data_IF_279600146535
#
_entry.id   IF_279600146535
#
_cell.length_a   1.000
_cell.length_b   1.000
_cell.length_c   1.000
_cell.angle_alpha   90.00
_cell.angle_beta   90.00
_cell.angle_gamma   90.00
#
_symmetry.space_group_name_H-M   'P 1'
#
loop_
_entity.id
_entity.type
_entity.pdbx_description
1 polymer ?
#
# COMPACT_ATOMS: atom_id res chain seq x y z
N UNK A 1 -7.04 -9.14 -2.06
CA UNK A 1 -7.39 -8.24 -2.88
C UNK A 1 -8.55 -7.16 -2.45
N UNK A 2 -9.02 -6.03 -2.46
CA UNK A 2 -10.23 -4.84 -2.19
C UNK A 2 -10.53 -3.82 -2.74
N UNK A 3 -11.70 -3.42 -3.29
CA UNK A 3 -11.74 -2.66 -3.76
C UNK A 3 -12.69 -2.06 -3.37
N UNK A 4 -12.80 -0.21 -2.87
CA UNK A 4 -13.59 0.48 -2.63
C UNK A 4 -14.45 0.96 -3.58
N UNK A 5 -15.89 1.07 -3.52
CA UNK A 5 -16.51 1.45 -4.90
C UNK A 5 -17.99 3.16 -4.08
N UNK A 6 -18.01 3.77 -4.65
CA UNK A 6 -18.81 4.91 -4.08
C UNK A 6 -19.88 5.13 -5.30
N UNK A 7 -21.16 5.32 -5.05
CA UNK A 7 -22.13 6.01 -5.27
C UNK A 7 -23.37 5.93 -4.29
N UNK A 8 -24.30 7.42 -4.74
CA UNK A 8 -24.99 7.39 -3.51
C UNK A 8 -26.23 6.37 -3.12
N UNK A 9 -26.08 6.81 -1.70
CA UNK A 9 -26.93 5.35 -1.03
C UNK A 9 -28.39 4.71 -1.15
N UNK A 10 -28.64 3.67 -1.82
CA UNK A 10 -29.78 3.15 -2.20
C UNK A 10 -30.68 3.21 -0.53
N UNK A 11 -31.90 4.06 -1.14
CA UNK A 11 -32.40 4.36 0.05
C UNK A 11 -33.25 2.93 0.59
N UNK A 12 -33.17 1.88 0.20
CA UNK A 12 -33.93 0.51 0.14
C UNK A 12 -33.19 -0.06 0.89
N UNK A 13 -32.17 -0.07 0.33
CA UNK A 13 -30.69 -1.33 0.57
C UNK A 13 -29.66 -0.97 1.80
N UNK A 14 -29.65 0.51 1.53
CA UNK A 14 -29.16 1.44 2.66
C UNK A 14 -27.48 1.07 2.16
N UNK A 15 -26.90 0.67 0.65
CA UNK A 15 -25.89 0.36 0.49
C UNK A 15 -25.45 1.31 -0.26
N UNK A 16 -23.99 1.13 -0.97
CA UNK A 16 -24.03 2.40 -2.02
C UNK A 16 -23.45 1.42 -3.41
N UNK A 17 -23.26 0.72 -3.22
CA UNK A 17 -23.32 -0.74 -4.15
C UNK A 17 -23.67 -2.00 -4.06
N UNK A 18 -24.30 -2.89 -4.75
CA UNK A 18 -24.60 -4.37 -4.61
C UNK A 18 -23.10 -4.77 -4.69
N UNK A 19 -23.39 -6.21 -3.22
CA UNK A 19 -22.44 -6.64 -2.84
C UNK A 19 -22.07 -7.66 -3.58
N UNK A 20 -23.14 -8.34 -4.11
CA UNK A 20 -23.07 -9.38 -4.78
C UNK A 20 -22.76 -8.96 -6.27
N UNK A 21 -22.70 -7.88 -6.43
CA UNK A 21 -22.07 -7.69 -8.15
C UNK A 21 -20.93 -7.47 -7.43
N UNK A 22 -20.12 -6.71 -6.61
CA UNK A 22 -18.88 -6.40 -6.06
C UNK A 22 -18.10 -7.75 -6.08
N UNK A 23 -19.06 -8.37 -5.69
CA UNK A 23 -17.77 -10.52 -5.32
C UNK A 23 -18.18 -10.96 -6.65
N UNK A 24 -18.60 -10.59 -7.84
CA UNK A 24 -19.21 -11.29 -9.09
C UNK A 24 -17.82 -10.10 -9.85
N UNK A 25 -17.65 -9.02 -9.67
CA UNK A 25 -16.36 -8.80 -10.91
C UNK A 25 -15.32 -8.44 -10.27
N UNK A 26 -15.01 -8.30 -8.76
CA UNK A 26 -13.50 -9.44 -7.99
C UNK A 26 -13.12 -10.33 -8.40
N UNK A 27 -14.10 -11.19 -8.95
CA UNK A 27 -14.39 -12.77 -8.99
C UNK A 27 -13.87 -13.15 -10.50
N UNK A 28 -14.64 -12.14 -11.71
CA UNK A 28 -14.10 -11.82 -13.18
C UNK A 28 -12.42 -11.54 -12.88
N UNK A 29 -12.20 -10.35 -12.20
CA UNK A 29 -10.62 -9.74 -12.09
C UNK A 29 -9.77 -10.95 -12.32
N UNK A 30 -10.04 -11.83 -10.63
CA UNK A 30 -8.72 -12.92 -10.60
C UNK A 30 -8.85 -13.22 -11.29
N UNK A 31 -9.76 -14.18 -12.01
CA UNK A 31 -9.87 -14.82 -13.34
C UNK A 31 -9.16 -14.13 -14.72
N UNK A 32 -9.19 -12.90 -14.68
CA UNK A 32 -8.71 -12.23 -15.75
C UNK A 32 -6.90 -12.21 -15.91
N UNK A 33 -6.66 -11.82 -14.32
CA UNK A 33 -5.75 -11.65 -13.92
C UNK A 33 -4.18 -12.85 -14.16
N UNK A 34 -4.78 -14.35 -13.24
CA UNK A 34 -4.28 -15.56 -13.27
C UNK A 34 -3.94 -16.34 -14.86
N UNK A 35 -5.36 -15.61 -15.83
CA UNK A 35 -4.95 -15.95 -17.60
C UNK A 35 -3.83 -15.40 -17.95
N UNK A 36 -3.24 -14.13 -17.01
CA UNK A 36 -2.00 -13.53 -17.59
C UNK A 36 -0.90 -14.09 -16.95
N UNK A 37 -0.11 -14.21 -17.98
CA UNK A 37 2.01 -14.31 -16.95
C UNK A 37 1.99 -12.90 -17.01
N UNK A 38 2.60 -12.71 -16.30
CA UNK A 38 3.20 -11.38 -15.22
C UNK A 38 4.83 -11.46 -15.15
N UNK A 39 5.86 -11.39 -16.30
CA UNK A 39 7.04 -11.32 -16.15
C UNK A 39 7.90 -9.89 -15.29
N UNK A 40 9.00 -9.92 -14.71
CA UNK A 40 9.38 -9.00 -14.06
C UNK A 40 10.56 -9.39 -15.25
N UNK A 41 11.24 -7.90 -15.50
CA UNK A 41 12.66 -7.90 -16.08
C UNK A 41 13.42 -7.86 -15.68
N UNK A 42 13.37 -7.98 -14.14
CA UNK A 42 14.54 -7.37 -12.72
C UNK A 42 14.07 -8.40 -11.49
N UNK A 43 14.72 -8.82 -10.42
CA UNK A 43 14.42 -9.02 -9.43
C UNK A 43 13.19 -7.91 -8.29
N UNK A 44 13.02 -6.21 -8.85
CA UNK A 44 12.12 -5.48 -8.51
C UNK A 44 11.04 -5.63 -8.91
N UNK A 45 9.97 -5.94 -8.42
CA UNK A 45 8.53 -6.23 -8.34
C UNK A 45 8.07 -5.29 -9.20
N UNK A 46 8.31 -4.06 -8.46
CA UNK A 46 7.56 -2.79 -8.14
C UNK A 46 6.89 -2.35 -9.89
N UNK A 47 7.75 -2.45 -11.11
CA UNK A 47 6.44 -2.35 -12.12
C UNK A 47 6.04 -3.19 -12.63
N UNK A 48 5.77 -4.65 -12.41
CA UNK A 48 4.96 -5.52 -12.32
C UNK A 48 3.96 -5.34 -11.50
N UNK A 49 4.13 -4.78 -10.25
CA UNK A 49 3.27 -4.10 -9.53
C UNK A 49 2.56 -3.32 -9.62
N UNK A 50 2.68 -2.36 -10.12
CA UNK A 50 2.12 -1.03 -10.81
C UNK A 50 1.14 -1.30 -12.34
N UNK A 51 1.73 -2.21 -12.93
CA UNK A 51 0.90 -3.10 -14.19
C UNK A 51 -0.35 -2.89 -14.02
N UNK A 52 -0.11 -4.10 -12.85
CA UNK A 52 -1.16 -5.13 -12.24
C UNK A 52 -2.31 -4.51 -11.86
N UNK A 53 -2.19 -2.82 -10.95
CA UNK A 53 -2.59 -2.61 -10.12
C UNK A 53 -3.37 -1.72 -11.02
N UNK A 54 -2.72 -1.14 -12.53
CA UNK A 54 -3.14 -0.14 -13.68
C UNK A 54 -4.25 -0.66 -14.23
N UNK A 55 -4.12 -2.26 -14.81
CA UNK A 55 -4.85 -3.67 -15.45
C UNK A 55 -6.17 -3.52 -14.65
N UNK A 56 -6.13 -3.25 -13.17
CA UNK A 56 -7.05 -3.95 -12.62
C UNK A 56 -7.89 -2.76 -12.17
N UNK A 57 -7.38 -1.69 -12.00
CA UNK A 57 -8.30 -0.44 -11.95
C UNK A 57 -8.91 -0.01 -13.48
N UNK A 58 -8.24 -0.21 -14.70
CA UNK A 58 -9.22 -0.18 -15.54
C UNK A 58 -10.65 -1.17 -15.72
N UNK A 59 -10.31 -2.30 -15.39
CA UNK A 59 -10.94 -3.70 -15.16
C UNK A 59 -12.44 -3.20 -14.46
N UNK A 60 -12.25 -3.04 -13.37
CA UNK A 60 -13.29 -2.71 -12.33
C UNK A 60 -13.82 -1.21 -12.56
N UNK A 61 -13.28 -0.31 -13.22
CA UNK A 61 -13.66 1.21 -13.72
C UNK A 61 -14.75 0.96 -14.84
N UNK A 62 -14.81 -0.03 -15.49
CA UNK A 62 -15.29 -0.57 -16.74
C UNK A 62 -17.05 -1.14 -15.95
N UNK A 63 -16.41 -1.94 -15.23
CA UNK A 63 -17.38 -2.78 -14.31
C UNK A 63 -18.25 -1.58 -13.63
N UNK A 64 -17.67 -0.64 -13.21
CA UNK A 64 -18.49 0.23 -11.93
C UNK A 64 -19.21 1.48 -12.94
N UNK A 65 -18.54 1.57 -13.90
CA UNK A 65 -19.22 2.65 -15.08
C UNK A 65 -20.66 2.54 -15.53
N UNK A 66 -20.59 0.87 -15.89
CA UNK A 66 -21.73 0.35 -16.56
C UNK A 66 -22.67 0.15 -15.70
N UNK A 67 -22.54 -0.24 -14.48
CA UNK A 67 -23.52 -0.25 -13.12
C UNK A 67 -23.56 1.18 -12.51
N UNK A 68 -23.23 2.27 -13.46
CA UNK A 68 -22.80 3.47 -12.62
C UNK A 68 -22.70 3.69 -11.19
N UNK A 69 -21.57 3.18 -10.87
CA UNK A 69 -20.68 3.38 -9.45
C UNK A 69 -19.25 3.53 -9.68
N UNK A 70 -18.81 4.77 -8.86
CA UNK A 70 -17.61 4.88 -8.76
C UNK A 70 -16.26 3.86 -8.29
N UNK A 71 -15.55 3.53 -9.06
CA UNK A 71 -14.17 3.14 -8.45
C UNK A 71 -13.92 4.10 -7.24
N UNK A 72 -13.60 3.86 -6.06
CA UNK A 72 -13.20 4.87 -5.18
C UNK A 72 -11.68 4.48 -4.79
N UNK A 73 -11.24 3.13 -4.46
CA UNK A 73 -10.03 3.01 -3.93
C UNK A 73 -9.66 1.19 -4.29
N UNK A 74 -8.65 0.39 -4.73
CA UNK A 74 -8.08 -0.56 -4.83
C UNK A 74 -6.68 -0.74 -4.29
N UNK A 75 -6.77 -2.17 -3.58
CA UNK A 75 -5.94 -2.47 -2.60
C UNK A 75 -5.39 -3.71 -2.67
N UNK A 76 -4.18 -4.11 -3.19
CA UNK A 76 -3.61 -5.79 -3.29
C UNK A 76 -2.80 -6.30 -1.70
N UNK A 77 -3.27 -6.81 -0.86
CA UNK A 77 -2.70 -7.18 0.28
C UNK A 77 -2.11 -8.53 -0.49
N UNK A 78 -0.77 -8.43 -0.35
CA UNK A 78 0.13 -9.85 -0.06
C UNK A 78 0.23 -10.68 1.16
N UNK A 79 0.45 -11.78 1.05
CA UNK A 79 1.02 -12.43 2.64
C UNK A 79 2.24 -12.34 3.08
N UNK A 80 2.93 -11.70 2.17
CA UNK A 80 4.88 -11.52 2.35
C UNK A 80 4.90 -10.48 2.90
N UNK A 81 4.62 -9.54 3.71
CA UNK A 81 4.79 -8.24 4.13
C UNK A 81 4.60 -6.89 3.11
N UNK A 82 4.45 -7.33 2.21
CA UNK A 82 4.08 -6.21 1.27
C UNK A 82 2.44 -5.82 0.56
N UNK A 83 2.39 -4.41 -0.25
CA UNK A 83 0.85 -4.56 -0.49
C UNK A 83 0.77 -3.47 -1.49
N UNK A 84 -0.13 -3.37 -2.30
CA UNK A 84 -0.23 -1.72 -3.38
C UNK A 84 -1.71 -1.20 -3.54
N UNK A 85 -1.45 -0.10 -3.49
CA UNK A 85 -3.16 0.69 -3.58
C UNK A 85 -2.48 1.64 -4.31
N UNK A 86 -4.07 1.95 -5.10
CA UNK A 86 -4.36 3.03 -5.88
C UNK A 86 -6.00 3.78 -4.82
N UNK A 87 -6.11 4.92 -4.55
CA UNK A 87 -7.35 5.77 -4.47
C UNK A 87 -7.65 6.94 -5.17
N UNK A 88 -8.65 7.45 -5.15
CA UNK A 88 -9.11 8.65 -5.74
C UNK A 88 -8.37 10.10 -5.29
N UNK A 89 -7.42 10.17 -4.54
CA UNK A 89 -6.46 10.91 -4.04
C UNK A 89 -5.21 10.93 -4.93
N UNK A 90 -5.45 9.70 -5.58
CA UNK A 90 -4.04 9.49 -6.42
C UNK A 90 -4.46 9.47 -8.27
N UNK A 91 -3.63 10.28 -8.68
CA UNK A 91 -3.68 10.37 -9.96
C UNK A 91 -3.72 8.89 -11.03
N UNK A 92 -4.23 8.82 -11.85
CA UNK A 92 -4.02 7.49 -12.59
C UNK A 92 -2.62 6.81 -13.03
N UNK A 93 -1.69 7.78 -12.92
CA UNK A 93 -0.07 7.71 -12.93
C UNK A 93 0.53 7.24 -11.71
N UNK A 94 0.09 7.25 -10.71
CA UNK A 94 0.39 7.23 -9.09
C UNK A 94 -0.02 5.40 -8.70
N UNK A 95 1.05 5.27 -7.82
CA UNK A 95 0.80 3.77 -7.08
C UNK A 95 1.53 3.87 -5.91
N UNK A 96 0.76 3.46 -4.58
CA UNK A 96 1.14 3.84 -3.62
C UNK A 96 2.16 1.96 -3.29
N UNK A 97 3.01 1.97 -2.38
CA UNK A 97 3.66 0.87 -2.31
C UNK A 97 3.78 0.47 -0.95
N UNK A 98 3.79 -0.88 -0.11
CA UNK A 98 3.63 -0.64 1.46
C UNK A 98 4.24 -2.08 1.72
N UNK A 99 5.89 -1.73 2.63
CA UNK A 99 6.35 -2.92 2.93
C UNK A 99 6.13 -2.72 4.61
N UNK A 100 6.11 -3.73 4.75
CA UNK A 100 6.19 -3.94 6.48
C UNK A 100 7.66 -4.66 6.61
N UNK A 101 7.83 -4.37 7.64
CA UNK A 101 9.35 -4.63 8.82
C UNK A 101 9.01 -5.06 10.13
N UNK A 102 9.41 -6.11 10.92
CA UNK A 102 9.26 -6.11 12.17
C UNK A 102 10.90 -5.50 13.06
N UNK A 103 10.05 -4.97 13.98
CA UNK A 103 11.12 -4.50 15.26
C UNK A 103 10.78 -4.84 16.59
N UNK A 104 11.57 -5.31 17.28
CA UNK A 104 11.35 -5.64 18.54
C UNK A 104 12.39 -4.43 19.11
N UNK A 105 11.30 -3.24 19.68
CA UNK A 105 11.33 -2.22 20.48
C UNK A 105 12.25 -2.40 21.49
N UNK A 106 13.38 -1.92 21.61
CA UNK A 106 14.27 -2.10 22.50
C UNK A 106 13.80 -1.36 24.08
N UNK A 107 14.05 -2.16 25.24
CA UNK A 107 13.19 -1.74 26.83
C UNK A 107 13.48 -0.17 27.27
N UNK A 108 12.44 0.83 27.18
CA UNK A 108 13.16 2.16 27.93
C UNK A 108 12.14 1.27 29.80
N UNK A 109 11.73 0.47 29.53
CA UNK A 109 11.96 0.34 31.28
C UNK A 109 11.22 -1.46 31.40
N UNK A 110 11.86 -2.27 30.23
CA UNK A 110 11.84 -3.81 30.42
C UNK A 110 10.61 -4.51 30.01
N UNK A 111 9.79 -3.55 29.35
CA UNK A 111 8.41 -4.06 28.71
C UNK A 111 9.16 -4.48 27.04
N UNK A 112 9.17 -5.61 26.81
CA UNK A 112 9.32 -6.00 25.26
C UNK A 112 8.30 -5.44 24.65
N UNK A 113 8.42 -4.72 23.64
CA UNK A 113 7.46 -4.39 22.82
C UNK A 113 7.80 -4.26 21.06
N UNK A 114 6.80 -5.28 20.53
CA UNK A 114 6.91 -6.06 19.39
C UNK A 114 6.36 -4.70 18.41
N UNK A 115 6.95 -4.00 17.40
CA UNK A 115 6.39 -3.50 16.58
C UNK A 115 6.50 -3.60 15.02
N UNK A 116 5.20 -3.40 14.34
CA UNK A 116 4.92 -3.48 13.04
C UNK A 116 5.50 -1.92 12.04
N UNK A 117 6.51 -2.05 11.31
CA UNK A 117 6.29 -0.52 10.74
C UNK A 117 6.27 -0.99 8.95
N UNK A 118 5.54 0.01 8.92
CA UNK A 118 5.00 -0.33 7.45
C UNK A 118 5.20 1.27 6.85
N UNK A 119 6.17 0.99 5.74
CA UNK A 119 6.80 1.97 4.85
C UNK A 119 5.58 2.29 3.57
N UNK A 120 5.17 3.38 3.60
CA UNK A 120 4.23 3.61 2.57
C UNK A 120 4.65 4.69 1.36
N UNK A 121 5.58 4.00 0.40
CA UNK A 121 6.06 4.81 -0.63
C UNK A 121 4.84 4.98 -1.56
N UNK A 122 5.25 5.80 -2.29
CA UNK A 122 4.50 6.55 -3.38
C UNK A 122 5.36 7.29 -4.35
N UNK A 123 4.85 6.30 -5.77
CA UNK A 123 5.37 6.51 -7.13
C UNK A 123 4.40 6.98 -7.84
N UNK A 124 5.44 7.72 -8.82
CA UNK A 124 4.37 8.45 -10.41
C UNK A 124 5.02 8.17 -11.48
N UNK A 125 4.04 7.48 -12.21
CA UNK A 125 5.35 6.51 -13.00
C UNK A 125 5.47 7.87 -14.65
N UNK A 126 5.09 9.12 -14.73
CA UNK A 126 5.60 10.12 -15.18
C UNK A 126 6.98 10.59 -14.53
N UNK A 127 7.32 10.14 -13.76
CA UNK A 127 9.16 10.28 -13.38
C UNK A 127 9.94 9.21 -13.80
N UNK A 128 9.56 8.18 -14.37
CA UNK A 128 10.36 6.62 -15.26
C UNK A 128 9.95 5.43 -14.49
N UNK A 129 10.44 4.62 -15.02
CA UNK A 129 10.72 3.18 -14.80
C UNK A 129 10.98 2.72 -12.83
N UNK A 130 10.00 2.60 -12.25
CA UNK A 130 10.18 2.61 -10.33
C UNK A 130 11.39 1.38 -10.65
N UNK A 131 12.54 1.21 -10.15
CA UNK A 131 13.94 0.72 -10.20
C UNK A 131 14.30 0.43 -8.50
N UNK A 132 13.56 0.84 -7.63
CA UNK A 132 13.93 1.10 -6.47
C UNK A 132 13.76 -0.08 -5.62
N UNK A 133 14.33 -0.90 -4.89
CA UNK A 133 13.95 -2.03 -3.55
C UNK A 133 13.54 -0.93 -2.82
N UNK A 134 12.10 -1.36 -2.73
CA UNK A 134 11.84 -0.27 -0.92
C UNK A 134 11.59 -1.07 0.06
N UNK A 135 11.92 -1.87 -0.35
CA UNK A 135 12.22 -2.97 1.22
C UNK A 135 13.61 -3.05 1.82
N UNK A 136 14.61 -2.94 1.20
CA UNK A 136 15.85 -2.63 0.82
C UNK A 136 15.79 -1.30 1.73
N UNK A 137 15.12 -0.21 1.08
CA UNK A 137 15.35 1.29 1.63
C UNK A 137 14.91 1.60 2.88
N UNK A 138 13.48 0.93 3.01
CA UNK A 138 13.58 0.55 4.42
C UNK A 138 14.07 0.60 5.40
N UNK A 139 15.07 -0.99 5.09
CA UNK A 139 15.49 -1.67 5.90
C UNK A 139 16.85 -0.45 6.18
N UNK A 140 17.43 -0.36 5.48
CA UNK A 140 18.33 0.75 5.73
C UNK A 140 18.18 2.16 6.52
N UNK A 141 17.00 2.51 6.25
CA UNK A 141 15.81 3.88 7.46
C UNK A 141 16.65 2.84 8.73
N UNK A 142 15.48 1.97 8.84
CA UNK A 142 15.21 1.18 10.16
C UNK A 142 16.72 0.81 11.33
N UNK A 143 18.03 0.45 10.00
CA UNK A 143 19.55 -0.39 10.96
C UNK A 143 20.16 1.19 11.50
N UNK A 144 19.72 2.36 11.29
CA UNK A 144 20.26 3.19 12.02
C UNK A 144 19.61 3.59 13.25
N UNK A 145 17.96 3.57 12.90
CA UNK A 145 16.82 3.53 14.34
C UNK A 145 17.30 3.02 15.51
N UNK A 146 17.18 1.65 15.05
CA UNK A 146 16.88 0.12 15.83
C UNK A 146 18.25 0.33 17.34
N UNK A 147 18.91 1.34 17.08
CA UNK A 147 19.92 1.41 18.05
C UNK A 147 19.35 2.51 18.88
N UNK A 148 18.79 3.13 18.39
CA UNK A 148 18.17 4.76 19.20
C UNK A 148 17.71 4.30 20.88
N UNK A 149 17.17 5.08 21.40
CA UNK A 149 16.09 4.72 22.31
C UNK A 149 14.92 4.91 21.71
N UNK A 150 13.57 4.33 22.64
CA UNK A 150 12.14 4.82 21.94
C UNK A 150 11.98 5.92 21.10
N UNK A 151 12.01 6.81 22.17
CA UNK A 151 11.72 8.42 21.77
C UNK A 151 12.73 9.03 20.61
N UNK A 152 13.94 8.53 20.57
CA UNK A 152 15.14 8.89 19.54
C UNK A 152 14.55 8.32 18.02
N UNK A 153 13.97 6.82 18.40
CA UNK A 153 13.02 6.54 17.21
C UNK A 153 12.15 6.95 16.49
N UNK A 154 11.59 7.68 17.55
CA UNK A 154 9.95 8.04 16.81
C UNK A 154 10.31 9.33 16.28
N UNK A 155 11.31 10.42 16.75
CA UNK A 155 11.65 11.13 16.31
C UNK A 155 12.52 11.10 15.15
N UNK A 156 13.29 9.77 14.78
CA UNK A 156 14.00 9.23 13.63
C UNK A 156 12.99 8.88 12.65
N UNK A 157 12.32 8.48 12.84
CA UNK A 157 10.99 7.99 12.00
C UNK A 157 10.75 9.06 11.18
N UNK A 158 9.95 10.03 12.19
CA UNK A 158 8.90 11.19 11.78
C UNK A 158 10.21 12.08 10.66
N UNK A 159 11.33 12.17 10.82
CA UNK A 159 12.48 12.82 9.71
C UNK A 159 12.43 12.29 8.53
N UNK A 160 11.87 10.80 8.26
CA UNK A 160 12.32 10.30 7.11
C UNK A 160 11.01 10.29 6.08
N UNK A 161 9.69 10.82 6.60
CA UNK A 161 8.57 11.31 5.63
C UNK A 161 9.43 12.27 4.87
N UNK A 162 8.67 11.82 3.44
CA UNK A 162 9.10 12.92 2.08
C UNK A 162 10.44 12.33 1.84
N UNK A 163 11.33 11.17 2.38
CA UNK A 163 12.68 11.24 1.73
C UNK A 163 12.39 10.84 0.21
N UNK A 164 12.97 11.37 -0.53
CA UNK A 164 13.46 10.68 -1.99
C UNK A 164 14.30 10.10 -2.68
N UNK A 165 14.39 8.96 -3.51
CA UNK A 165 14.53 7.82 -3.62
C UNK A 165 15.34 8.46 -5.33
N UNK A 166 15.83 7.56 -5.85
CA UNK A 166 16.27 8.11 -7.30
C UNK A 166 15.26 8.26 -8.40
N UNK A 167 14.17 7.20 -8.51
CA UNK A 167 13.33 7.24 -9.25
C UNK A 167 12.32 8.45 -9.41
N UNK A 168 12.76 9.18 -8.18
CA UNK A 168 11.75 10.16 -7.69
C UNK A 168 10.44 9.39 -7.19
N UNK A 169 10.45 8.64 -6.21
CA UNK A 169 9.57 7.92 -5.45
C UNK A 169 10.05 8.53 -4.29
N UNK A 170 8.82 8.98 -3.18
CA UNK A 170 8.84 9.47 -1.76
C UNK A 170 8.18 8.50 -0.82
N UNK A 171 9.27 8.80 0.37
CA UNK A 171 8.27 8.05 1.72
C UNK A 171 6.93 8.77 2.00
N UNK A 172 5.69 8.54 1.78
CA UNK A 172 4.29 9.42 1.45
C UNK A 172 4.45 9.44 3.59
N UNK A 173 4.36 7.77 3.93
CA UNK A 173 3.65 7.66 5.37
C UNK A 173 4.31 6.81 6.01
N UNK A 174 4.87 6.89 7.23
CA UNK A 174 5.18 5.94 8.11
C UNK A 174 3.99 4.97 9.15
N UNK A 175 3.46 3.81 9.16
CA UNK A 175 2.97 3.25 10.12
C UNK A 175 3.40 2.10 11.29
N UNK A 176 3.25 3.04 12.63
CA UNK A 176 3.88 1.67 13.44
C UNK A 176 2.69 1.18 14.31
N UNK A 177 2.53 0.31 13.66
CA UNK A 177 1.67 -0.84 14.60
C UNK A 177 2.31 -1.43 15.57
N UNK A 178 1.69 -1.15 17.29
CA UNK A 178 2.15 -1.94 18.63
C UNK A 178 1.73 -3.19 18.89
N UNK A 179 2.28 -4.04 18.50
CA UNK A 179 1.50 -5.24 18.48
C UNK A 179 1.62 -5.89 19.62
N UNK A 180 1.78 -5.74 21.18
CA UNK A 180 1.80 -6.33 21.93
C UNK A 180 0.70 -5.19 22.54
N UNK A 181 0.95 -3.85 22.73
CA UNK A 181 -0.18 -3.16 23.39
C UNK A 181 -1.80 -2.44 22.78
N UNK A 182 -1.63 -3.08 21.05
CA UNK A 182 -2.69 -3.33 20.26
C UNK A 182 -3.33 -1.80 19.84
N UNK A 183 -2.18 -0.66 19.86
CA UNK A 183 -2.20 0.55 19.52
C UNK A 183 -1.72 0.91 18.22
N UNK A 184 -1.58 1.93 16.65
CA UNK A 184 -1.12 2.43 16.22
C UNK A 184 -0.39 4.13 16.33
N UNK A 185 0.41 3.93 15.82
CA UNK A 185 0.93 5.78 14.96
C UNK A 185 1.37 5.60 13.71
N UNK A 186 0.67 7.07 13.61
CA UNK A 186 0.78 7.25 11.98
C UNK A 186 1.43 8.29 11.69
N UNK A 187 2.55 8.67 11.27
CA UNK A 187 3.55 9.62 11.04
C UNK A 187 3.47 9.82 9.24
N UNK A 188 2.46 10.87 9.04
CA UNK A 188 2.40 11.30 7.38
C UNK A 188 3.55 12.32 6.93
#
# INVERSE_FOLDING_TARGET
MSAGFQAPIDPLSGMSADLVLVDKWLGELKSHLESKTWMAETEILNPTWASLLAESRNFLSQKADAAQVKLYSLNFREERHWSFSWDTTQTLLQARFSYAHYLESLPLDGKFELLKINFIWKHDSKNGINQDDYRHEGFKLLKSASQKTSEDFFKEVDSWVGKRLPSQSFLEQVKIEFLTSGHSLILP
#
